data_IF_952240952680
#
_entry.id   IF_952240952680
#
_cell.length_a   1.000
_cell.length_b   1.000
_cell.length_c   1.000
_cell.angle_alpha   90.00
_cell.angle_beta   90.00
_cell.angle_gamma   90.00
#
_symmetry.space_group_name_H-M   'P 1'
#
loop_
_entity.id
_entity.type
_entity.pdbx_description
1 polymer ?
#
# COMPACT_ATOMS: atom_id res chain seq x y z
N UNK A 1 32.67 -3.81 -44.51
CA UNK A 1 31.86 -4.09 -43.58
C UNK A 1 31.93 -5.28 -42.56
N UNK A 2 32.22 -4.92 -41.20
CA UNK A 2 33.29 -5.85 -40.10
C UNK A 2 32.16 -6.93 -39.85
N UNK A 3 32.52 -8.83 -40.11
CA UNK A 3 31.24 -9.54 -39.53
C UNK A 3 31.33 -9.46 -37.94
N UNK A 4 32.66 -9.27 -37.11
CA UNK A 4 32.16 -9.06 -35.96
C UNK A 4 31.42 -8.14 -35.48
N UNK A 5 31.45 -7.16 -36.07
CA UNK A 5 29.89 -5.99 -35.43
C UNK A 5 28.91 -6.77 -35.47
N UNK A 6 28.63 -7.55 -36.24
CA UNK A 6 27.48 -8.33 -36.55
C UNK A 6 26.99 -9.03 -35.03
N UNK A 7 27.87 -9.48 -34.76
CA UNK A 7 27.77 -11.02 -33.59
C UNK A 7 27.69 -9.97 -32.21
N UNK A 8 28.24 -9.33 -31.92
CA UNK A 8 28.50 -8.06 -30.52
C UNK A 8 27.43 -7.70 -30.65
N UNK A 9 26.22 -7.41 -31.48
CA UNK A 9 25.61 -6.39 -31.65
C UNK A 9 24.17 -7.92 -31.21
N UNK A 10 24.56 -8.88 -31.77
CA UNK A 10 23.04 -9.92 -31.67
C UNK A 10 23.22 -10.40 -30.27
N UNK A 11 24.74 -10.48 -29.66
CA UNK A 11 24.49 -10.88 -28.06
C UNK A 11 24.03 -9.98 -27.25
N UNK A 12 24.24 -8.79 -27.44
CA UNK A 12 23.71 -7.69 -26.58
C UNK A 12 22.11 -7.32 -26.69
N UNK A 13 21.27 -7.83 -28.07
CA UNK A 13 20.53 -8.13 -27.97
C UNK A 13 19.74 -9.23 -27.35
N UNK A 14 20.40 -10.10 -27.08
CA UNK A 14 19.80 -11.19 -26.63
C UNK A 14 19.36 -11.61 -25.04
N UNK A 15 19.96 -10.38 -24.40
CA UNK A 15 19.95 -10.14 -22.74
C UNK A 15 18.92 -9.84 -22.22
N UNK A 16 18.74 -8.41 -23.38
CA UNK A 16 17.04 -7.30 -23.24
C UNK A 16 15.87 -8.02 -23.28
N UNK A 17 16.09 -9.32 -23.93
CA UNK A 17 14.50 -10.16 -23.94
C UNK A 17 14.36 -11.32 -22.82
N UNK A 18 15.68 -11.41 -22.15
CA UNK A 18 15.74 -12.48 -21.15
C UNK A 18 15.06 -12.47 -19.61
N UNK A 19 15.56 -10.47 -19.58
CA UNK A 19 15.13 -9.93 -17.67
C UNK A 19 12.96 -10.01 -17.47
N UNK A 20 12.49 -10.64 -18.22
CA UNK A 20 10.86 -10.97 -18.25
C UNK A 20 10.16 -12.34 -17.46
N UNK A 21 11.66 -13.48 -16.70
CA UNK A 21 11.27 -14.60 -16.25
C UNK A 21 10.97 -13.86 -14.48
N UNK A 22 9.73 -13.86 -14.44
CA UNK A 22 9.57 -14.57 -12.67
C UNK A 22 8.74 -13.26 -12.13
N UNK A 23 8.33 -12.74 -11.78
CA UNK A 23 7.61 -12.64 -10.70
C UNK A 23 6.20 -13.33 -10.45
N UNK A 24 6.29 -14.13 -9.70
CA UNK A 24 4.85 -14.86 -9.23
C UNK A 24 3.96 -13.71 -8.75
N UNK A 25 2.95 -13.59 -9.77
CA UNK A 25 2.04 -12.93 -9.25
C UNK A 25 0.51 -13.19 -9.85
N UNK A 26 0.03 -13.65 -8.44
CA UNK A 26 -1.24 -14.39 -8.95
C UNK A 26 -2.61 -12.90 -9.37
N UNK A 27 -3.51 -13.00 -9.41
CA UNK A 27 -4.65 -12.23 -9.97
C UNK A 27 -4.25 -10.91 -8.85
N UNK A 28 -5.03 -10.44 -9.07
CA UNK A 28 -5.37 -8.86 -7.89
C UNK A 28 -6.27 -9.52 -6.83
N UNK A 29 -6.02 -9.42 -5.73
CA UNK A 29 -7.57 -9.52 -4.68
C UNK A 29 -7.81 -8.35 -3.93
N UNK A 30 -8.87 -8.87 -3.23
CA UNK A 30 -9.55 -7.73 -2.22
C UNK A 30 -9.33 -8.06 -0.83
N UNK A 31 -9.08 -9.30 -0.70
CA UNK A 31 -8.20 -9.81 0.70
C UNK A 31 -6.94 -10.31 1.09
N UNK A 32 -5.95 -9.66 1.49
CA UNK A 32 -4.34 -10.20 0.85
C UNK A 32 -4.29 -10.13 2.69
N UNK A 33 -3.26 -11.09 3.08
CA UNK A 33 -2.82 -11.73 4.75
C UNK A 33 -1.13 -10.25 4.87
N UNK A 34 -1.61 -9.57 5.37
CA UNK A 34 -0.10 -9.17 5.84
C UNK A 34 1.02 -10.06 6.14
N UNK A 35 2.15 -9.81 5.52
CA UNK A 35 3.71 -10.81 5.29
C UNK A 35 4.65 -9.51 5.39
N UNK A 36 5.24 -9.30 6.50
CA UNK A 36 6.79 -8.27 6.49
C UNK A 36 7.60 -8.91 5.23
N UNK A 37 6.87 -8.12 3.85
CA UNK A 37 8.23 -8.67 2.59
C UNK A 37 7.53 -7.83 1.31
N UNK A 38 8.54 -8.05 0.79
CA UNK A 38 8.02 -6.92 -0.67
C UNK A 38 7.01 -8.14 -1.67
N UNK A 39 7.21 -9.21 -1.31
CA UNK A 39 5.84 -9.61 -1.87
C UNK A 39 4.46 -9.06 -1.83
N UNK A 40 4.34 -8.90 -0.52
CA UNK A 40 3.05 -8.11 0.12
C UNK A 40 2.63 -6.68 -0.18
N UNK A 41 3.81 -5.90 -0.58
CA UNK A 41 3.74 -4.90 -1.11
C UNK A 41 3.34 -4.93 -2.93
N UNK A 42 4.10 -5.68 -3.70
CA UNK A 42 3.51 -6.06 -4.86
C UNK A 42 1.91 -6.36 -4.96
N UNK A 43 1.35 -7.09 -4.67
CA UNK A 43 0.51 -7.37 -3.94
C UNK A 43 -0.88 -6.32 -3.89
N UNK A 44 -0.26 -5.52 -2.48
CA UNK A 44 -1.27 -4.29 -2.13
C UNK A 44 -1.09 -3.54 -3.52
N UNK A 45 -0.48 -3.14 -3.59
CA UNK A 45 0.01 -2.36 -4.83
C UNK A 45 -0.96 -3.03 -5.82
N UNK A 46 -0.93 -3.94 -6.52
CA UNK A 46 -1.23 -4.45 -8.02
C UNK A 46 -2.78 -4.54 -7.10
N UNK A 47 -3.49 -4.70 -6.70
CA UNK A 47 -4.93 -4.67 -5.38
C UNK A 47 -5.69 -3.76 -5.46
N UNK A 48 -5.28 -2.30 -4.90
CA UNK A 48 -5.17 -1.11 -4.90
C UNK A 48 -5.51 -0.34 -6.88
N UNK A 49 -4.15 -0.52 -7.50
CA UNK A 49 -4.10 -0.51 -8.84
C UNK A 49 -5.20 -0.46 -9.52
N UNK A 50 -6.30 -2.13 -9.50
CA UNK A 50 -7.12 -2.49 -10.18
C UNK A 50 -8.39 -1.96 -9.24
N UNK A 51 -8.12 -0.90 -8.79
CA UNK A 51 -9.51 -0.10 -8.18
C UNK A 51 -10.74 -0.66 -7.61
N UNK A 52 -10.27 -1.37 -7.05
CA UNK A 52 -11.46 -2.27 -6.22
C UNK A 52 -12.04 -0.96 -5.32
N UNK A 53 -13.27 -0.89 -5.14
CA UNK A 53 -14.11 -0.70 -3.92
C UNK A 53 -13.80 -0.50 -2.68
N UNK A 54 -13.30 -1.81 -2.27
CA UNK A 54 -12.48 -1.91 -0.96
C UNK A 54 -11.35 -2.92 -0.86
N UNK A 55 -10.15 -2.77 -0.46
CA UNK A 55 -9.25 -4.09 -0.32
C UNK A 55 -8.93 -3.65 1.32
N UNK A 56 -8.57 -5.01 2.05
CA UNK A 56 -8.59 -5.56 2.98
C UNK A 56 -7.99 -6.37 3.34
N UNK A 57 -6.46 -5.94 4.46
CA UNK A 57 -5.15 -6.22 4.77
C UNK A 57 -5.39 -6.94 5.83
N UNK A 58 -5.89 -8.23 5.86
CA UNK A 58 -5.63 -8.63 7.14
C UNK A 58 -4.56 -9.18 8.01
N UNK A 59 -4.41 -8.39 9.31
CA UNK A 59 -2.94 -8.68 10.10
C UNK A 59 -2.90 -9.64 11.01
N UNK A 60 -1.19 -10.15 11.37
CA UNK A 60 -1.52 -11.56 12.16
C UNK A 60 -1.46 -10.77 13.92
N UNK A 61 -1.10 -11.19 14.57
CA UNK A 61 -1.39 -11.02 16.44
C UNK A 61 -0.01 -10.15 16.79
N UNK A 62 1.09 -9.63 15.94
CA UNK A 62 2.01 -9.13 16.19
C UNK A 62 1.61 -7.72 16.17
N UNK A 63 0.80 -7.15 14.91
CA UNK A 63 0.08 -5.75 14.42
C UNK A 63 -0.37 -4.96 15.60
N UNK A 64 -0.20 -4.02 16.09
CA UNK A 64 -0.66 -3.16 17.96
C UNK A 64 -1.00 -2.10 16.91
N UNK A 65 -1.90 -1.23 17.40
CA UNK A 65 -1.94 0.36 17.26
C UNK A 65 -0.57 1.37 18.34
N UNK A 66 0.13 0.43 18.69
CA UNK A 66 1.16 1.31 19.42
C UNK A 66 2.65 0.90 18.68
N UNK A 67 2.75 -0.10 17.77
CA UNK A 67 3.66 -0.72 16.73
C UNK A 67 3.08 -1.36 15.73
N UNK A 68 3.01 -0.15 14.86
CA UNK A 68 2.57 -0.47 13.26
C UNK A 68 4.12 -1.13 12.73
N UNK A 69 4.04 -1.93 11.95
CA UNK A 69 5.43 -2.21 10.83
C UNK A 69 5.45 -1.12 10.20
N UNK A 70 6.73 -1.24 9.96
CA UNK A 70 7.29 -0.40 9.03
C UNK A 70 6.44 0.28 7.42
N UNK A 71 6.27 -0.84 7.35
CA UNK A 71 6.13 -1.52 5.57
C UNK A 71 5.05 -1.14 5.46
N UNK A 72 3.58 -1.17 6.73
CA UNK A 72 2.51 -0.63 6.20
C UNK A 72 2.18 0.46 6.74
N UNK A 73 3.33 1.35 7.93
CA UNK A 73 3.25 2.52 7.73
C UNK A 73 3.91 3.51 6.73
N UNK A 74 4.39 2.88 5.74
CA UNK A 74 4.51 3.23 4.36
C UNK A 74 3.19 3.59 3.58
N UNK A 75 2.33 2.57 3.58
CA UNK A 75 1.20 2.59 2.83
C UNK A 75 0.55 3.63 3.51
N UNK A 76 0.25 3.53 4.97
CA UNK A 76 -0.72 4.62 5.45
C UNK A 76 -0.32 5.89 5.49
N UNK A 77 0.98 6.17 5.46
CA UNK A 77 1.49 7.47 5.39
C UNK A 77 1.53 7.76 4.23
N UNK A 78 1.27 7.15 2.78
CA UNK A 78 0.98 7.68 1.40
C UNK A 78 -0.25 7.75 1.53
N UNK A 79 -1.61 7.08 2.13
CA UNK A 79 -2.69 7.71 2.03
C UNK A 79 -3.10 9.14 2.79
N UNK A 80 -2.09 9.43 3.57
CA UNK A 80 -2.22 10.88 4.58
C UNK A 80 -1.48 11.35 3.60
N UNK A 81 -0.92 11.38 2.91
CA UNK A 81 0.43 12.03 2.39
C UNK A 81 -0.82 13.00 1.06
N UNK A 82 -1.18 12.15 0.53
CA UNK A 82 -2.86 12.41 -0.59
C UNK A 82 -3.83 13.07 0.55
N UNK A 83 -3.55 13.56 1.62
CA UNK A 83 -5.15 14.19 2.25
C UNK A 83 -6.09 13.45 2.74
N UNK A 84 -6.14 12.11 2.44
CA UNK A 84 -6.82 11.05 2.67
C UNK A 84 -6.44 10.64 4.09
N UNK A 85 -8.32 10.52 4.74
CA UNK A 85 -8.20 9.80 6.09
C UNK A 85 -7.50 8.55 6.13
N UNK A 86 -6.98 8.98 7.49
CA UNK A 86 -6.38 7.19 8.08
C UNK A 86 -7.07 7.48 9.19
N UNK A 87 -8.09 6.61 9.70
CA UNK A 87 -8.67 6.72 11.65
C UNK A 87 -8.37 5.09 11.78
N UNK A 88 -9.00 4.87 12.72
CA UNK A 88 -8.45 3.66 14.15
C UNK A 88 -9.99 3.46 14.41
N UNK A 89 -10.49 2.44 14.27
CA UNK A 89 -12.26 2.06 14.85
C UNK A 89 -12.25 0.45 15.74
N UNK A 90 -12.78 0.36 17.13
CA UNK A 90 -12.56 -0.76 17.38
C UNK A 90 -13.60 -1.67 16.68
N UNK A 91 -13.23 -2.91 16.84
CA UNK A 91 -13.62 -4.45 16.16
C UNK A 91 -15.24 -4.00 16.46
N UNK A 92 -16.81 -4.00 15.85
CA UNK A 92 -17.97 -4.21 16.37
C UNK A 92 -18.51 -2.69 16.63
N UNK A 93 -17.77 -1.51 16.36
CA UNK A 93 -17.92 -0.47 16.97
C UNK A 93 -18.39 0.56 14.99
N UNK A 94 -19.15 1.16 15.16
CA UNK A 94 -19.64 2.30 13.95
C UNK A 94 -18.05 3.49 13.40
N UNK A 95 -18.55 3.73 12.45
CA UNK A 95 -17.42 4.96 12.00
C UNK A 95 -17.27 6.08 13.41
N UNK A 96 -18.37 6.28 13.41
CA UNK A 96 -18.86 7.49 14.47
C UNK A 96 -17.91 7.40 15.77
N UNK A 97 -17.36 6.18 16.55
CA UNK A 97 -16.49 6.03 17.68
C UNK A 97 -15.07 5.91 17.28
N UNK A 98 -14.96 6.30 15.71
CA UNK A 98 -13.22 6.31 15.87
C UNK A 98 -12.19 7.18 16.26
N UNK A 99 -11.47 6.96 16.78
CA UNK A 99 -10.14 7.81 17.44
C UNK A 99 -9.93 8.69 16.04
N UNK A 100 -10.44 10.04 16.10
CA UNK A 100 -9.65 10.66 14.57
C UNK A 100 -8.08 10.85 14.69
N UNK A 101 -7.90 10.97 13.33
CA UNK A 101 -6.54 11.21 12.63
C UNK A 101 -5.52 11.52 13.06
N UNK A 102 -5.79 12.63 14.67
CA UNK A 102 -4.63 13.35 15.87
C UNK A 102 -4.15 12.28 16.35
N UNK A 103 -4.58 10.76 16.94
CA UNK A 103 -4.21 9.58 17.64
C UNK A 103 -3.12 9.04 16.78
N UNK A 104 -4.10 8.74 16.05
CA UNK A 104 -2.73 7.83 14.81
C UNK A 104 -1.86 8.63 14.60
N UNK A 105 -1.53 9.57 14.14
CA UNK A 105 -0.49 10.40 13.62
C UNK A 105 0.68 10.73 14.98
N UNK A 106 0.50 9.88 16.10
CA UNK A 106 1.32 9.74 16.98
C UNK A 106 1.90 8.07 16.71
N UNK A 107 1.24 7.32 16.31
CA UNK A 107 1.91 5.88 16.01
C UNK A 107 2.24 5.57 14.61
N UNK A 108 1.55 6.31 13.58
CA UNK A 108 2.24 6.06 12.37
C UNK A 108 3.85 7.00 12.54
N UNK A 109 5.07 5.98 12.83
CA UNK A 109 6.20 6.92 12.71
C UNK A 109 6.18 8.66 12.07
N UNK A 110 7.20 9.24 13.06
CA UNK A 110 7.83 10.19 12.14
C UNK A 110 8.83 10.01 11.39
N UNK A 111 9.13 9.17 10.42
CA UNK A 111 9.68 8.77 9.91
C UNK A 111 9.51 9.89 8.80
N UNK A 112 10.35 10.20 8.55
CA UNK A 112 10.40 11.29 6.55
C UNK A 112 10.53 10.45 5.62
N UNK A 113 9.53 10.05 5.06
CA UNK A 113 9.31 8.89 3.84
C UNK A 113 9.44 10.08 2.31
N UNK A 114 9.87 10.46 2.45
CA UNK A 114 10.00 11.56 1.40
C UNK A 114 10.09 11.03 0.15
N UNK A 115 10.93 9.42 0.00
CA UNK A 115 11.19 8.85 -1.20
C UNK A 115 9.81 8.43 -1.48
N UNK A 116 9.06 7.90 -0.99
CA UNK A 116 7.47 7.71 -1.02
C UNK A 116 6.75 8.36 -2.63
N UNK A 117 6.50 9.60 -2.36
CA UNK A 117 6.61 10.08 -3.54
C UNK A 117 6.79 9.98 -4.87
N UNK A 118 7.56 9.65 -5.22
CA UNK A 118 8.01 8.99 -6.51
C UNK A 118 8.28 7.92 -6.37
N UNK A 119 7.74 6.69 -5.51
CA UNK A 119 7.87 5.53 -5.44
C UNK A 119 6.72 4.94 -6.26
N UNK A 120 6.47 4.15 -7.10
CA UNK A 120 5.67 3.63 -8.04
C UNK A 120 4.73 2.78 -7.09
N UNK A 121 5.02 2.12 -6.45
CA UNK A 121 4.71 0.63 -5.52
C UNK A 121 3.41 1.41 -4.52
N UNK A 122 3.82 2.75 -3.82
CA UNK A 122 2.82 3.05 -3.25
C UNK A 122 1.76 3.87 -3.29
N UNK A 123 2.22 4.66 -4.67
CA UNK A 123 1.16 5.33 -5.53
C UNK A 123 0.07 5.12 -5.38
N UNK A 124 -0.48 4.06 -5.70
CA UNK A 124 -1.73 3.45 -5.67
C UNK A 124 -2.63 4.47 -4.77
N UNK A 125 -1.98 3.80 -3.46
CA UNK A 125 -2.85 4.09 -2.17
C UNK A 125 -3.24 5.43 -1.79
N UNK A 126 -3.15 6.88 -2.74
CA UNK A 126 -3.11 7.89 -3.14
C UNK A 126 -4.43 7.87 -3.30
N UNK A 127 -4.94 7.07 -3.77
CA UNK A 127 -6.70 6.98 -4.29
C UNK A 127 -7.79 5.96 -3.11
N UNK A 128 -7.22 5.94 -1.77
CA UNK A 128 -8.18 5.62 -0.76
C UNK A 128 -7.71 5.88 0.33
N UNK A 129 -9.33 6.07 0.81
CA UNK A 129 -9.43 6.11 2.32
C UNK A 129 -8.41 4.89 3.36
N UNK A 130 -7.92 5.08 4.45
CA UNK A 130 -7.69 3.98 5.33
C UNK A 130 -8.18 3.86 6.90
N UNK A 131 -8.84 2.78 7.39
CA UNK A 131 -9.75 2.30 8.25
C UNK A 131 -8.64 1.20 9.34
N UNK A 132 -8.01 1.40 10.05
CA UNK A 132 -7.53 0.42 10.52
C UNK A 132 -8.30 -0.26 12.14
N UNK A 133 -8.79 -1.42 11.67
CA UNK A 133 -9.90 -1.92 12.84
C UNK A 133 -9.48 -2.84 13.89
N UNK A 134 -9.31 -2.47 15.33
CA UNK A 134 -8.66 -3.33 16.26
C UNK A 134 -9.51 -3.34 17.09
N UNK A 135 -8.61 -4.77 18.16
CA UNK A 135 -9.35 -4.89 18.97
C UNK A 135 -9.10 -4.13 20.56
N UNK A 136 -10.37 -4.00 20.97
CA UNK A 136 -10.08 -2.61 22.05
C UNK A 136 -9.30 -2.83 23.00
N UNK A 137 -9.67 -4.26 23.97
CA UNK A 137 -9.03 -4.33 25.27
C UNK A 137 -7.07 -4.73 24.85
N UNK A 138 -6.76 -5.27 23.52
CA UNK A 138 -5.17 -5.65 23.27
C UNK A 138 -4.49 -4.54 22.74
N UNK A 139 -5.62 -3.81 21.73
CA UNK A 139 -4.53 -2.92 20.86
C UNK A 139 -4.46 -3.50 19.52
N UNK A 140 -4.63 -4.98 19.44
CA UNK A 140 -4.04 -5.56 18.48
C UNK A 140 -4.79 -5.12 16.82
N UNK A 141 -4.57 -4.94 16.16
CA UNK A 141 -5.08 -4.54 14.68
C UNK A 141 -5.52 -5.88 13.93
N UNK A 142 -6.38 -5.88 13.64
CA UNK A 142 -6.81 -7.34 12.97
C UNK A 142 -6.92 -7.37 11.65
N UNK A 143 -7.39 -5.86 11.17
CA UNK A 143 -7.13 -5.75 9.75
C UNK A 143 -7.11 -4.10 9.30
N UNK A 144 -6.17 -3.58 8.17
CA UNK A 144 -6.70 -2.67 7.48
C UNK A 144 -7.77 -2.23 6.51
N UNK A 145 -8.39 -1.78 6.31
CA UNK A 145 -9.22 -1.47 5.20
C UNK A 145 -9.20 -0.21 4.32
N UNK A 146 -8.76 -0.36 3.19
CA UNK A 146 -8.38 0.97 1.99
C UNK A 146 -9.62 0.76 1.22
N UNK A 147 -10.51 1.82 1.32
CA UNK A 147 -11.61 2.57 0.42
C UNK A 147 -11.56 3.39 -0.45
N UNK A 148 -11.87 2.95 -1.73
CA UNK A 148 -11.67 3.86 -3.12
C UNK A 148 -12.24 5.16 -2.82
N UNK A 149 -11.77 6.42 -2.65
CA UNK A 149 -12.25 7.69 -2.98
C UNK A 149 -12.84 7.63 -4.22
N UNK A 150 -14.25 8.22 -4.25
CA UNK A 150 -14.81 8.91 -5.52
C UNK A 150 -14.10 9.14 -6.43
N UNK A 151 -14.26 8.68 -7.79
CA UNK A 151 -13.81 9.58 -9.04
C UNK A 151 -14.19 11.28 -8.99
N UNK A 152 -15.28 11.28 -8.28
CA UNK A 152 -16.07 12.99 -8.38
C UNK A 152 -15.46 13.77 -7.45
N UNK A 153 -14.29 13.42 -6.49
CA UNK A 153 -14.13 14.17 -5.05
C UNK A 153 -12.49 14.58 -5.56
N UNK A 154 -11.90 13.74 -6.66
CA UNK A 154 -11.01 13.64 -7.06
C UNK A 154 -10.13 14.80 -8.11
N UNK A 155 -11.17 16.00 -8.37
CA UNK A 155 -10.77 16.85 -9.32
C UNK A 155 -10.26 18.62 -8.73
N UNK A 156 -10.01 18.00 -7.15
CA UNK A 156 -10.37 19.88 -6.70
C UNK A 156 -8.84 19.81 -6.26
N UNK A 157 -7.90 19.85 -6.79
CA UNK A 157 -6.10 20.01 -6.43
C UNK A 157 -5.38 20.05 -7.69
N UNK A 158 -5.65 21.08 -8.42
CA UNK A 158 -4.28 21.67 -9.34
C UNK A 158 -5.00 23.19 -9.39
N UNK A 159 -3.67 24.03 -8.79
CA UNK A 159 -3.84 24.89 -9.43
C UNK A 159 -2.94 25.59 -10.66
#
# INVERSE_FOLDING_TARGET
>A
MNPSYRIVVSVLLACLLAACAGRPSGPPQQNIAFIDSRIFDDELSRSLQAGFDEVTVETDASVTLAQIPERMDKWLYTVREADHPVVARPTGQPLTRSIGLVALLQAIATGTYDWLRESLTYSPARNYDATLIYDKDSGRVEKVVFRAVPKSARVSTNP
#
